data_IF_974795286374
#
_entry.id   IF_974795286374
#
_cell.length_a   1.000
_cell.length_b   1.000
_cell.length_c   1.000
_cell.angle_alpha   90.00
_cell.angle_beta   90.00
_cell.angle_gamma   90.00
#
_symmetry.space_group_name_H-M   'P 1'
#
loop_
_entity.id
_entity.type
_entity.pdbx_description
1 polymer ?
#
# COMPACT_ATOMS: atom_id res chain seq x y z
N UNK A 1 -21.41 -8.40 9.88
CA UNK A 1 -21.05 -8.30 12.07
C UNK A 1 -19.86 -7.44 12.19
N UNK A 2 -18.60 -8.06 11.47
CA UNK A 2 -17.24 -7.34 12.52
C UNK A 2 -17.26 -6.09 11.93
N UNK A 3 -17.76 -5.44 11.56
CA UNK A 3 -17.08 -3.67 10.97
C UNK A 3 -18.23 -2.94 12.08
N UNK A 4 -19.42 -3.49 12.55
CA UNK A 4 -20.19 -2.98 13.28
C UNK A 4 -19.39 -2.95 15.28
N UNK A 5 -19.05 -4.08 15.37
CA UNK A 5 -18.35 -3.95 16.53
C UNK A 5 -17.31 -2.82 16.58
N UNK A 6 -16.45 -2.50 16.02
CA UNK A 6 -15.22 -1.69 15.69
C UNK A 6 -15.94 -0.28 16.43
N UNK A 7 -17.20 -0.05 15.41
CA UNK A 7 -18.06 1.35 15.62
C UNK A 7 -18.39 1.38 17.08
N UNK A 8 -19.11 0.30 17.53
CA UNK A 8 -19.37 0.24 19.21
C UNK A 8 -17.99 0.57 20.29
N UNK A 9 -17.12 -0.06 19.76
CA UNK A 9 -15.97 0.00 21.02
C UNK A 9 -15.45 1.35 20.56
N UNK A 10 -15.33 1.86 19.13
CA UNK A 10 -14.23 3.33 18.91
C UNK A 10 -15.58 4.52 19.94
N UNK A 11 -16.84 4.04 19.42
CA UNK A 11 -18.03 5.11 20.43
C UNK A 11 -17.62 5.08 22.33
N UNK A 12 -17.24 3.89 22.57
CA UNK A 12 -17.61 3.98 24.26
C UNK A 12 -15.84 4.27 23.96
N UNK A 13 -15.09 4.12 23.22
CA UNK A 13 -13.56 4.95 23.84
C UNK A 13 -13.63 6.42 23.53
N UNK A 14 -14.51 6.84 22.91
CA UNK A 14 -14.43 8.74 22.81
C UNK A 14 -15.17 9.04 23.82
N UNK A 15 -16.24 8.18 24.53
CA UNK A 15 -16.99 8.72 25.62
C UNK A 15 -16.14 8.58 26.70
N UNK A 16 -15.38 7.72 27.22
CA UNK A 16 -13.98 7.72 27.91
C UNK A 16 -13.07 8.62 27.47
N UNK A 17 -12.36 9.01 26.52
CA UNK A 17 -11.62 10.12 26.09
C UNK A 17 -12.63 11.64 26.92
N UNK A 18 -13.89 11.33 26.19
CA UNK A 18 -14.87 13.05 26.74
C UNK A 18 -14.64 13.04 28.29
N UNK A 19 -14.42 11.73 29.06
CA UNK A 19 -14.68 12.32 30.65
C UNK A 19 -13.64 12.48 31.16
N UNK A 20 -12.29 12.24 30.51
CA UNK A 20 -11.24 11.82 31.11
C UNK A 20 -10.71 13.50 30.88
N UNK A 21 -10.70 14.31 29.19
CA UNK A 21 -11.31 15.44 28.92
C UNK A 21 -11.98 16.39 30.10
N UNK A 22 -13.03 16.25 30.37
CA UNK A 22 -13.70 16.59 31.02
C UNK A 22 -12.82 17.10 32.63
N UNK A 23 -12.93 15.93 33.09
CA UNK A 23 -12.09 15.61 35.02
C UNK A 23 -11.01 16.34 34.60
N UNK A 24 -10.11 16.22 33.67
CA UNK A 24 -8.76 16.81 33.72
C UNK A 24 -8.17 18.09 32.59
N UNK A 25 -9.25 19.31 32.89
CA UNK A 25 -9.43 20.38 32.36
C UNK A 25 -8.34 21.39 33.12
N UNK A 26 -7.33 20.83 33.92
CA UNK A 26 -7.05 21.60 34.60
C UNK A 26 -5.85 22.61 33.58
N UNK A 27 -5.90 23.84 33.75
CA UNK A 27 -5.01 24.43 33.45
C UNK A 27 -3.47 24.57 33.70
N UNK A 28 -2.31 23.96 32.92
CA UNK A 28 -0.91 23.89 32.92
C UNK A 28 -0.22 24.98 32.22
N UNK A 29 0.65 25.24 32.66
CA UNK A 29 1.83 26.55 32.03
C UNK A 29 2.36 25.86 30.84
N UNK A 30 1.70 25.73 29.32
CA UNK A 30 2.54 25.71 28.54
C UNK A 30 3.54 26.45 27.86
N UNK A 31 5.10 26.05 28.06
CA UNK A 31 6.19 27.32 27.48
C UNK A 31 6.10 26.36 25.85
N UNK A 32 5.57 26.90 24.63
CA UNK A 32 5.27 26.74 23.45
C UNK A 32 6.39 27.26 23.27
N UNK A 33 6.87 27.11 22.11
CA UNK A 33 8.27 27.88 21.24
C UNK A 33 8.42 28.97 21.55
N UNK A 34 7.61 29.53 21.14
CA UNK A 34 7.72 31.38 21.19
C UNK A 34 6.65 31.91 22.44
N UNK A 35 5.90 30.77 22.69
CA UNK A 35 4.57 31.22 23.47
C UNK A 35 4.20 30.96 24.74
N UNK A 36 3.76 31.56 26.10
CA UNK A 36 3.65 30.92 27.42
C UNK A 36 1.91 31.41 27.09
N UNK A 37 1.36 30.01 27.28
CA UNK A 37 -0.10 30.28 27.00
C UNK A 37 -0.51 28.96 28.25
N UNK A 38 -1.76 29.55 29.39
CA UNK A 38 -1.96 28.48 30.36
C UNK A 38 -3.25 27.92 29.17
N UNK A 39 -2.62 26.20 29.36
CA UNK A 39 -3.65 25.36 28.57
C UNK A 39 -4.30 24.62 29.07
N UNK A 40 -5.05 23.59 29.39
CA UNK A 40 -6.10 22.41 29.67
C UNK A 40 -4.83 21.22 29.25
N UNK A 41 -4.36 20.68 30.16
CA UNK A 41 -3.20 19.33 29.35
C UNK A 41 -3.99 18.49 29.16
N UNK A 42 -5.49 18.60 28.37
CA UNK A 42 -5.57 17.16 27.42
C UNK A 42 -5.36 18.23 26.12
N UNK A 43 -6.04 19.36 26.10
CA UNK A 43 -5.44 19.99 24.57
C UNK A 43 -3.89 19.53 24.43
N UNK A 44 -3.33 19.64 25.26
CA UNK A 44 -1.77 19.34 24.62
C UNK A 44 -1.89 18.20 24.38
N UNK A 45 -2.44 17.10 25.20
CA UNK A 45 -1.98 15.82 24.69
C UNK A 45 -3.22 15.33 23.11
N UNK A 46 -4.05 15.86 23.23
CA UNK A 46 -5.02 15.92 22.07
C UNK A 46 -4.45 16.42 21.09
N UNK A 47 -3.12 17.23 20.99
CA UNK A 47 -2.69 17.98 19.94
C UNK A 47 -1.96 16.97 19.52
N UNK A 48 -0.77 16.62 20.54
CA UNK A 48 0.00 15.92 20.19
C UNK A 48 -0.08 14.49 20.00
N UNK A 49 -0.62 13.91 19.97
CA UNK A 49 -1.76 12.65 19.26
C UNK A 49 -2.17 13.50 18.04
N UNK A 50 -3.05 14.00 17.85
CA UNK A 50 -3.21 13.98 16.44
C UNK A 50 -1.97 14.34 15.56
N UNK A 51 -1.14 15.27 15.67
CA UNK A 51 0.31 15.46 15.19
C UNK A 51 0.75 14.62 14.76
N UNK A 52 1.27 13.56 16.04
CA UNK A 52 1.48 12.33 15.65
C UNK A 52 1.19 11.54 14.34
N UNK A 53 -0.42 11.17 14.63
CA UNK A 53 -1.29 10.64 13.78
C UNK A 53 -0.97 11.59 12.09
N UNK A 54 -1.26 12.44 12.15
CA UNK A 54 -0.74 13.60 10.32
C UNK A 54 0.43 12.91 10.06
N UNK A 55 1.57 12.70 11.54
CA UNK A 55 2.84 12.32 10.55
C UNK A 55 2.75 11.10 10.05
N UNK A 56 2.02 9.98 11.04
CA UNK A 56 2.11 8.57 10.53
C UNK A 56 1.14 8.31 9.21
N UNK A 57 0.33 8.92 8.84
CA UNK A 57 -0.60 9.26 8.31
C UNK A 57 0.47 9.51 6.24
N UNK A 58 1.37 11.07 6.64
CA UNK A 58 1.76 11.19 5.42
C UNK A 58 3.21 10.02 5.34
N UNK A 59 3.82 9.46 5.94
CA UNK A 59 4.78 8.58 6.03
C UNK A 59 3.70 7.14 5.21
N UNK A 60 2.79 6.85 6.02
CA UNK A 60 1.87 5.65 5.15
C UNK A 60 1.55 6.26 3.50
N UNK A 61 1.01 7.26 3.78
CA UNK A 61 0.93 8.14 2.59
C UNK A 61 1.56 7.75 1.02
N UNK A 62 3.38 8.36 1.74
CA UNK A 62 4.72 8.01 0.94
C UNK A 62 4.61 6.88 0.59
N UNK A 63 4.73 5.65 1.21
CA UNK A 63 4.69 4.14 1.82
C UNK A 63 3.90 3.50 0.56
N UNK A 64 2.34 4.09 0.32
CA UNK A 64 1.48 3.72 -0.35
C UNK A 64 1.47 3.93 -1.96
N UNK A 65 2.35 5.69 -2.25
CA UNK A 65 2.60 5.84 -3.45
C UNK A 65 3.83 5.30 -4.01
N UNK A 66 4.74 4.75 -3.12
CA UNK A 66 5.87 3.98 -3.88
C UNK A 66 5.21 2.52 -4.80
N UNK A 67 4.47 1.86 -3.31
CA UNK A 67 3.67 0.45 -3.53
C UNK A 67 3.64 0.39 -4.43
N UNK A 68 2.00 1.64 -5.05
CA UNK A 68 1.50 1.72 -6.07
C UNK A 68 2.43 2.01 -7.40
N UNK A 69 3.51 2.40 -7.64
CA UNK A 69 4.06 2.44 -8.33
C UNK A 69 5.11 1.11 -8.57
N UNK A 70 5.61 0.50 -7.89
CA UNK A 70 6.06 -0.65 -7.82
C UNK A 70 4.84 -1.72 -8.45
N UNK A 71 3.56 -1.67 -8.17
CA UNK A 71 2.43 -2.41 -8.16
C UNK A 71 2.62 -2.36 -10.05
N UNK A 72 2.92 -1.07 -10.71
CA UNK A 72 2.55 -1.11 -12.19
C UNK A 72 3.29 -1.46 -12.62
N UNK A 73 5.08 -1.32 -12.70
CA UNK A 73 5.46 -1.34 -13.33
C UNK A 73 5.88 -3.17 -12.92
N UNK A 74 6.07 -4.05 -11.69
CA UNK A 74 5.96 -5.59 -11.76
C UNK A 74 4.82 -5.72 -13.16
N UNK A 75 3.50 -5.24 -12.68
CA UNK A 75 2.19 -5.72 -13.66
C UNK A 75 2.50 -5.25 -15.16
N UNK A 76 3.84 -4.33 -15.61
CA UNK A 76 3.85 -4.33 -17.15
C UNK A 76 5.04 -5.41 -17.39
N UNK A 77 5.79 -5.29 -16.70
CA UNK A 77 7.08 -6.53 -16.59
C UNK A 77 6.25 -7.65 -16.95
N UNK A 78 5.08 -8.13 -16.33
CA UNK A 78 4.69 -9.21 -16.04
C UNK A 78 3.75 -9.94 -17.65
N UNK A 79 3.55 -8.72 -18.33
CA UNK A 79 2.56 -8.03 -19.35
C UNK A 79 4.09 -8.63 -20.04
N UNK A 80 4.82 -8.13 -20.36
CA UNK A 80 6.02 -8.48 -21.27
C UNK A 80 6.37 -9.82 -21.50
N UNK A 81 6.62 -10.13 -19.67
CA UNK A 81 7.24 -11.31 -19.74
C UNK A 81 6.09 -12.37 -20.76
N UNK A 82 4.90 -12.51 -20.20
CA UNK A 82 3.90 -13.00 -20.95
C UNK A 82 4.29 -13.20 -22.52
N UNK A 83 4.15 -12.34 -22.97
CA UNK A 83 4.74 -11.92 -24.40
C UNK A 83 5.63 -12.62 -25.34
N UNK A 84 6.43 -12.56 -24.07
CA UNK A 84 8.22 -13.24 -24.61
C UNK A 84 8.02 -14.41 -24.21
N UNK A 85 7.30 -15.29 -23.60
CA UNK A 85 7.30 -17.18 -23.69
C UNK A 85 5.96 -17.05 -24.78
N UNK A 86 5.31 -16.34 -24.82
CA UNK A 86 4.59 -16.74 -26.26
C UNK A 86 5.12 -16.43 -27.58
N UNK A 87 5.50 -15.89 -27.55
CA UNK A 87 6.77 -15.49 -29.11
C UNK A 87 7.50 -16.49 -29.24
N UNK A 88 8.16 -16.95 -28.05
CA UNK A 88 9.40 -18.21 -28.08
C UNK A 88 8.75 -19.16 -28.14
N UNK A 89 7.50 -19.34 -28.24
CA UNK A 89 6.77 -20.77 -28.40
C UNK A 89 6.53 -20.89 -29.25
N UNK A 90 6.01 -19.60 -30.01
CA UNK A 90 5.43 -19.54 -31.62
C UNK A 90 7.24 -19.96 -32.15
N UNK A 91 7.95 -19.00 -32.25
CA UNK A 91 9.17 -19.57 -33.05
C UNK A 91 9.92 -20.60 -33.30
N UNK A 92 9.71 -21.22 -31.80
CA UNK A 92 10.52 -22.78 -31.48
C UNK A 92 9.17 -23.91 -32.59
N UNK A 93 7.79 -23.43 -32.65
CA UNK A 93 6.65 -24.20 -33.41
C UNK A 93 7.39 -24.21 -34.88
N UNK A 94 7.61 -23.07 -35.30
CA UNK A 94 8.06 -22.54 -36.49
C UNK A 94 9.36 -23.25 -37.10
N UNK A 95 10.07 -23.10 -36.20
CA UNK A 95 11.47 -24.37 -36.45
C UNK A 95 11.16 -25.50 -36.33
N UNK A 96 10.13 -26.42 -35.83
CA UNK A 96 10.37 -27.67 -35.48
C UNK A 96 9.33 -27.90 -36.78
N UNK A 97 8.44 -27.27 -37.45
CA UNK A 97 7.83 -27.54 -38.69
C UNK A 97 9.04 -27.48 -39.88
N UNK A 98 9.84 -26.61 -39.94
CA UNK A 98 10.57 -26.30 -41.13
C UNK A 98 11.80 -27.77 -41.17
N UNK A 99 12.10 -27.98 -39.60
CA UNK A 99 12.75 -29.33 -39.22
C UNK A 99 12.06 -30.53 -39.91
N UNK A 100 10.81 -30.75 -39.31
CA UNK A 100 10.20 -31.63 -40.20
C UNK A 100 9.82 -31.83 -41.48
N UNK A 101 9.72 -30.58 -42.32
CA UNK A 101 9.86 -30.56 -43.67
C UNK A 101 10.79 -31.01 -44.32
N UNK A 102 12.11 -30.77 -43.75
CA UNK A 102 13.70 -31.04 -44.56
C UNK A 102 13.40 -32.49 -44.40
N UNK A 103 13.17 -32.92 -43.39
CA UNK A 103 13.39 -34.61 -43.35
C UNK A 103 12.76 -35.14 -43.85
N UNK A 104 11.28 -34.95 -44.05
CA UNK A 104 10.44 -35.65 -45.08
C UNK A 104 11.14 -35.23 -46.48
N UNK A 105 11.46 -34.23 -46.75
CA UNK A 105 12.06 -34.06 -48.45
C UNK A 105 13.25 -34.70 -48.69
N UNK A 106 13.98 -34.58 -47.82
CA UNK A 106 15.09 -35.80 -47.82
C UNK A 106 15.18 -37.04 -47.87
N UNK A 107 14.20 -37.69 -46.88
CA UNK A 107 13.59 -39.09 -47.08
C UNK A 107 13.06 -39.46 -48.30
N UNK A 108 12.73 -38.55 -49.05
CA UNK A 108 12.10 -38.75 -50.56
C UNK A 108 12.73 -38.49 -51.40
N UNK A 109 14.00 -37.99 -51.37
CA UNK A 109 15.07 -37.61 -52.62
C UNK A 109 15.92 -38.93 -52.54
N UNK A 110 15.89 -39.97 -51.33
CA UNK A 110 16.89 -41.50 -51.72
C UNK A 110 16.29 -42.41 -52.30
N UNK A 111 14.86 -42.50 -52.56
CA UNK A 111 14.07 -43.10 -53.16
C UNK A 111 13.90 -43.08 -54.90
#
# INVERSE_FOLDING_TARGET
MKGQTYVIIAILFMILVAIFAVTNIESVNVNYFFWKVESPLILVILFSVLMGGIISAAVGMMKMFKMKREIKVLKRENVELAQRIEEKELDNSDIDIINSENGENDANRIN
#
